data_IF_186619604240
#
_entry.id   IF_186619604240
#
_cell.length_a   1.000
_cell.length_b   1.000
_cell.length_c   1.000
_cell.angle_alpha   90.00
_cell.angle_beta   90.00
_cell.angle_gamma   90.00
#
_symmetry.space_group_name_H-M   'P 1'
#
loop_
_entity.id
_entity.type
_entity.pdbx_description
1 polymer ?
#
# COMPACT_ATOMS: atom_id res chain seq x y z
N UNK A 1 14.82 3.05 -14.07
CA UNK A 1 14.47 1.84 -14.19
C UNK A 1 14.67 0.83 -13.40
N UNK A 2 16.20 0.71 -13.11
CA UNK A 2 16.91 -0.12 -11.90
C UNK A 2 16.10 0.65 -10.43
N UNK A 3 16.59 1.44 -10.19
CA UNK A 3 16.07 2.48 -8.76
C UNK A 3 14.99 2.22 -8.67
N UNK A 4 13.95 2.83 -10.13
CA UNK A 4 12.61 2.46 -9.38
C UNK A 4 11.99 0.83 -9.30
N UNK A 5 12.41 0.01 -9.84
CA UNK A 5 11.93 -1.32 -9.44
C UNK A 5 12.91 -1.71 -7.98
N UNK A 6 13.59 -1.15 -7.60
CA UNK A 6 14.05 -1.00 -5.68
C UNK A 6 13.38 -0.79 -5.34
N UNK A 7 12.77 0.32 -5.44
CA UNK A 7 11.84 1.33 -4.18
C UNK A 7 10.43 -0.06 -4.26
N UNK A 8 10.06 -0.07 -5.49
CA UNK A 8 8.81 -1.14 -5.72
C UNK A 8 8.92 -2.51 -5.00
N UNK A 9 9.90 -3.15 -5.04
CA UNK A 9 10.56 -4.35 -4.05
C UNK A 9 10.26 -3.99 -2.59
N UNK A 10 10.83 -2.41 -2.43
CA UNK A 10 10.78 -2.55 -1.09
C UNK A 10 9.68 -1.99 -0.08
N UNK A 11 8.81 -1.09 -1.27
CA UNK A 11 7.65 -0.77 -0.50
C UNK A 11 6.49 -2.58 -0.95
N UNK A 12 6.46 -3.33 -1.60
CA UNK A 12 5.67 -4.30 -1.75
C UNK A 12 6.00 -5.38 -0.43
N UNK A 13 7.27 -4.98 -0.27
CA UNK A 13 7.73 -6.26 1.21
C UNK A 13 7.05 -5.36 2.08
N UNK A 14 7.57 -4.16 2.56
CA UNK A 14 6.78 -3.27 4.10
C UNK A 14 5.03 -3.30 3.52
N UNK A 15 4.40 -3.35 2.47
CA UNK A 15 3.07 -3.89 2.04
C UNK A 15 2.33 -5.40 3.03
N UNK A 16 3.08 -5.87 2.53
CA UNK A 16 3.10 -7.42 2.62
C UNK A 16 3.17 -7.42 4.01
N UNK A 17 4.38 -7.30 4.96
CA UNK A 17 4.17 -6.95 6.12
C UNK A 17 3.01 -6.10 7.10
N UNK A 18 2.71 -5.66 6.52
CA UNK A 18 1.16 -4.89 7.41
C UNK A 18 0.37 -5.59 7.29
N UNK A 19 0.16 -6.01 5.83
CA UNK A 19 -1.10 -7.24 5.66
C UNK A 19 -0.80 -8.36 6.84
N UNK A 20 0.62 -8.99 6.97
CA UNK A 20 1.03 -9.94 8.01
C UNK A 20 -0.01 -10.00 9.63
N UNK A 21 0.93 -8.60 9.80
CA UNK A 21 0.19 -7.84 11.16
C UNK A 21 -1.49 -7.48 11.30
N UNK A 22 -1.77 -7.26 10.15
CA UNK A 22 -3.44 -7.12 10.41
C UNK A 22 -4.11 -8.27 10.15
N UNK A 23 -3.39 -9.48 10.15
CA UNK A 23 -3.83 -11.00 10.50
C UNK A 23 -4.04 -11.81 9.02
N UNK A 24 -4.08 -10.89 7.97
CA UNK A 24 -4.57 -11.08 6.18
C UNK A 24 -3.58 -12.31 6.13
N UNK A 25 -2.38 -12.59 6.34
CA UNK A 25 -1.54 -13.55 5.65
C UNK A 25 -0.55 -14.31 6.41
N UNK A 26 -0.09 -15.46 6.46
CA UNK A 26 0.44 -16.50 7.54
C UNK A 26 1.48 -16.21 8.13
N UNK A 27 1.90 -16.09 9.30
CA UNK A 27 3.07 -15.88 10.11
C UNK A 27 4.54 -15.89 9.98
N UNK A 28 4.45 -16.87 8.97
CA UNK A 28 5.55 -17.38 8.05
C UNK A 28 5.72 -16.59 7.09
N UNK A 29 5.26 -15.39 6.27
CA UNK A 29 6.06 -14.09 5.83
C UNK A 29 5.90 -13.09 6.54
N UNK A 30 5.70 -12.82 8.00
CA UNK A 30 5.88 -12.03 8.84
C UNK A 30 7.30 -12.15 9.54
N UNK A 31 8.10 -13.64 9.64
CA UNK A 31 9.22 -13.74 9.98
C UNK A 31 10.32 -12.46 9.24
N UNK A 32 10.95 -11.38 10.01
CA UNK A 32 11.73 -10.43 9.83
C UNK A 32 13.32 -10.75 10.35
N UNK A 33 14.00 -10.66 9.49
CA UNK A 33 15.29 -11.06 9.81
C UNK A 33 15.91 -10.05 10.46
N UNK A 34 16.97 -9.95 11.15
CA UNK A 34 17.71 -9.13 12.09
C UNK A 34 18.41 -7.47 11.89
N UNK A 35 17.95 -7.34 10.67
CA UNK A 35 17.54 -5.66 10.34
C UNK A 35 16.76 -5.44 9.64
N UNK A 36 15.41 -6.41 9.98
CA UNK A 36 13.97 -5.40 9.75
C UNK A 36 13.42 -5.61 8.50
N UNK A 37 14.20 -6.52 7.74
CA UNK A 37 13.50 -6.72 6.16
C UNK A 37 12.96 -8.31 6.44
N UNK A 38 12.15 -8.46 5.85
CA UNK A 38 11.10 -9.75 5.59
C UNK A 38 11.52 -9.80 4.05
N UNK A 39 12.67 -11.33 4.48
CA UNK A 39 13.43 -11.74 3.28
C UNK A 39 12.46 -13.10 2.35
N UNK A 40 11.61 -13.50 2.92
CA UNK A 40 10.34 -14.16 2.67
C UNK A 40 9.39 -13.73 1.93
N UNK A 41 9.23 -12.27 1.94
CA UNK A 41 8.27 -11.32 1.01
C UNK A 41 8.82 -10.76 -0.20
N UNK A 42 10.11 -10.44 0.46
CA UNK A 42 11.10 -10.52 -0.97
C UNK A 42 11.44 -11.41 -1.97
N UNK A 43 11.46 -12.52 -1.78
CA UNK A 43 11.66 -14.04 -2.32
C UNK A 43 10.62 -14.29 -3.08
N UNK A 44 9.34 -13.94 -2.68
CA UNK A 44 8.05 -14.50 -3.38
C UNK A 44 7.89 -13.14 -4.42
N UNK A 45 7.57 -11.58 -3.93
CA UNK A 45 7.74 -10.89 -4.94
C UNK A 45 8.62 -11.14 -5.90
N UNK A 46 10.08 -11.66 -6.38
CA UNK A 46 11.15 -11.93 -6.80
C UNK A 46 10.65 -13.09 -7.84
N UNK A 47 10.04 -14.20 -6.93
CA UNK A 47 9.53 -15.26 -7.86
C UNK A 47 8.72 -15.05 -8.42
N UNK A 48 7.23 -14.51 -8.34
CA UNK A 48 6.50 -14.12 -9.01
C UNK A 48 6.82 -13.42 -10.18
N UNK A 49 8.26 -11.94 -10.38
CA UNK A 49 8.30 -11.38 -11.15
C UNK A 49 9.31 -11.89 -11.88
N UNK A 50 10.12 -13.61 -11.72
CA UNK A 50 10.87 -14.69 -12.31
C UNK A 50 9.76 -15.43 -13.00
N UNK A 51 8.46 -15.51 -12.55
CA UNK A 51 7.94 -16.71 -13.00
C UNK A 51 6.90 -15.61 -14.55
N UNK A 52 6.79 -14.26 -14.01
CA UNK A 52 6.36 -13.93 -15.54
C UNK A 52 7.52 -13.92 -16.67
N UNK A 53 8.60 -13.71 -16.42
CA UNK A 53 9.57 -13.75 -17.38
C UNK A 53 9.34 -15.28 -17.80
N UNK A 54 9.73 -16.22 -17.10
CA UNK A 54 10.13 -17.30 -17.58
C UNK A 54 8.72 -17.91 -18.42
N UNK A 55 7.34 -17.59 -18.15
CA UNK A 55 6.12 -17.38 -18.93
C UNK A 55 6.62 -17.55 -20.69
N UNK A 56 6.69 -18.48 -21.37
CA UNK A 56 6.77 -19.18 -22.45
C UNK A 56 5.56 -19.30 -23.31
N UNK A 57 4.97 -17.87 -23.35
CA UNK A 57 3.38 -17.80 -23.82
C UNK A 57 3.48 -18.16 -25.56
N UNK A 58 2.70 -18.75 -26.24
CA UNK A 58 2.45 -18.69 -27.70
C UNK A 58 2.43 -17.33 -28.14
N UNK A 59 2.06 -16.76 -27.76
CA UNK A 59 1.76 -15.08 -28.54
C UNK A 59 2.55 -14.14 -27.45
N UNK A 60 3.57 -13.18 -26.87
CA UNK A 60 3.92 -12.49 -26.35
C UNK A 60 2.87 -11.24 -26.33
N UNK A 61 2.21 -11.23 -27.56
CA UNK A 61 1.34 -9.50 -27.78
C UNK A 61 0.02 -9.81 -26.75
N UNK A 62 -0.61 -11.02 -26.31
CA UNK A 62 -1.50 -11.65 -25.94
C UNK A 62 -1.54 -11.54 -24.27
N UNK A 63 -0.19 -11.65 -23.49
CA UNK A 63 -0.18 -11.55 -22.30
C UNK A 63 0.21 -10.03 -22.23
N UNK A 64 1.21 -9.76 -23.07
CA UNK A 64 1.68 -8.17 -23.11
C UNK A 64 -0.02 -7.44 -22.81
N UNK A 65 -0.48 -7.79 -23.63
CA UNK A 65 -1.99 -6.48 -23.69
C UNK A 65 -2.85 -7.12 -22.38
N UNK A 66 -2.50 -8.07 -22.00
CA UNK A 66 -3.54 -8.56 -20.26
C UNK A 66 -2.59 -8.19 -19.43
N UNK A 67 -1.26 -7.90 -19.23
CA UNK A 67 -0.57 -7.06 -17.80
C UNK A 67 -0.73 -5.54 -18.18
N UNK A 68 -0.54 -4.88 -19.36
CA UNK A 68 -0.83 -3.26 -19.82
C UNK A 68 -2.43 -3.21 -18.90
N UNK A 69 -3.70 -4.39 -19.56
CA UNK A 69 -5.05 -3.80 -19.12
C UNK A 69 -4.83 -4.18 -17.79
N UNK A 70 -4.41 -4.75 -16.94
CA UNK A 70 -4.43 -5.61 -15.54
C UNK A 70 -3.99 -4.05 -14.64
N UNK A 71 -2.58 -3.99 -15.42
CA UNK A 71 -2.19 -2.58 -14.18
C UNK A 71 -2.75 -1.40 -14.24
N UNK A 72 -3.17 -1.17 -15.60
CA UNK A 72 -3.86 0.21 -15.93
C UNK A 72 -5.44 0.23 -14.55
N UNK A 73 -6.04 -1.11 -14.48
CA UNK A 73 -6.97 -0.96 -14.16
C UNK A 73 -6.61 -0.51 -12.48
N UNK A 74 -5.42 -1.57 -11.68
CA UNK A 74 -5.20 -1.35 -10.67
C UNK A 74 -5.11 0.22 -10.29
N UNK A 75 -4.38 0.65 -11.58
CA UNK A 75 -3.82 2.35 -10.64
C UNK A 75 -5.43 2.57 -10.89
N UNK A 76 -6.17 2.69 -11.66
CA UNK A 76 -7.27 3.60 -11.11
C UNK A 76 -7.78 3.42 -10.27
N UNK A 77 -7.84 2.04 -9.73
CA UNK A 77 -8.71 1.71 -8.53
C UNK A 77 -7.94 2.10 -6.90
N UNK A 78 -6.51 2.03 -7.10
CA UNK A 78 -5.56 2.73 -6.74
C UNK A 78 -5.75 4.53 -6.08
N UNK A 79 -6.40 4.99 -7.13
CA UNK A 79 -6.09 6.53 -7.61
C UNK A 79 -8.19 6.75 -6.68
N UNK A 80 -8.97 5.85 -7.28
CA UNK A 80 -10.18 6.06 -6.49
C UNK A 80 -9.45 6.06 -5.00
N UNK A 81 -9.32 5.02 -4.24
CA UNK A 81 -9.03 4.89 -3.03
C UNK A 81 -8.07 5.84 -2.28
N UNK A 82 -6.95 6.40 -2.91
CA UNK A 82 -6.20 7.53 -2.56
C UNK A 82 -7.47 9.13 -2.21
N UNK A 83 -8.22 8.95 -3.80
CA UNK A 83 -9.77 10.11 -3.55
C UNK A 83 -10.50 9.73 -2.36
N UNK A 84 -10.73 8.77 -2.16
CA UNK A 84 -11.69 8.70 -1.37
C UNK A 84 -11.75 8.95 0.23
N UNK A 85 -9.60 8.05 0.31
CA UNK A 85 -9.20 8.64 1.74
C UNK A 85 -8.95 9.99 2.04
N UNK A 86 -8.97 10.64 1.23
CA UNK A 86 -8.11 12.08 1.28
C UNK A 86 -9.62 12.62 1.62
N UNK A 87 -10.75 12.48 0.95
CA UNK A 87 -11.83 13.01 1.55
C UNK A 87 -12.30 12.66 2.86
N UNK A 88 -12.42 11.45 3.24
CA UNK A 88 -12.53 11.18 4.75
C UNK A 88 -11.40 11.78 6.03
N UNK A 89 -10.22 11.82 5.23
CA UNK A 89 -9.36 12.73 5.79
C UNK A 89 -9.80 14.12 6.21
N UNK A 90 -10.16 14.43 5.05
CA UNK A 90 -10.56 16.18 5.19
C UNK A 90 -11.61 16.26 6.06
N UNK A 91 -12.80 15.97 6.01
CA UNK A 91 -14.36 15.61 6.87
C UNK A 91 -13.68 15.33 8.62
N UNK A 92 -12.51 14.41 8.58
CA UNK A 92 -12.21 14.74 9.98
C UNK A 92 -11.48 15.15 10.36
N UNK A 93 -11.06 16.16 9.59
CA UNK A 93 -9.83 17.61 9.86
C UNK A 93 -11.07 18.47 10.08
N UNK A 94 -12.62 18.64 9.43
CA UNK A 94 -13.02 19.92 9.66
C UNK A 94 -13.81 19.47 11.11
N UNK A 95 -14.28 17.91 11.48
CA UNK A 95 -14.46 17.84 13.12
C UNK A 95 -13.78 18.29 13.90
N UNK A 96 -12.14 17.79 13.95
CA UNK A 96 -11.09 18.16 14.54
C UNK A 96 -11.40 19.57 14.93
N UNK A 97 -11.02 20.54 14.14
CA UNK A 97 -11.24 22.18 14.00
C UNK A 97 -12.04 22.77 14.80
N UNK A 98 -13.51 22.05 14.60
CA UNK A 98 -14.06 22.58 15.29
C UNK A 98 -14.58 22.21 16.78
N UNK A 99 -13.85 20.91 17.24
CA UNK A 99 -13.76 20.39 18.78
C UNK A 99 -12.70 21.49 18.90
N UNK A 100 -11.58 22.01 18.63
CA UNK A 100 -10.48 22.90 18.84
C UNK A 100 -11.12 24.28 19.52
N UNK A 101 -11.91 24.76 18.37
CA UNK A 101 -12.35 25.83 18.73
C UNK A 101 -13.47 25.77 20.19
N UNK A 102 -14.42 25.08 20.28
CA UNK A 102 -15.27 24.87 21.80
C UNK A 102 -14.62 24.31 23.08
N UNK A 103 -13.14 23.72 22.17
CA UNK A 103 -12.47 23.66 23.50
C UNK A 103 -11.67 25.02 24.15
N UNK A 104 -11.08 25.85 23.25
CA UNK A 104 -10.89 27.15 23.49
C UNK A 104 -11.50 27.78 23.86
N UNK A 105 -12.79 28.10 23.61
CA UNK A 105 -13.88 28.87 24.13
C UNK A 105 -14.61 28.54 25.48
N UNK A 106 -14.51 26.85 25.76
CA UNK A 106 -14.96 26.60 26.92
C UNK A 106 -14.19 26.43 27.77
N UNK A 107 -12.41 26.58 27.75
CA UNK A 107 -11.69 26.68 28.61
C UNK A 107 -11.34 28.65 29.07
N UNK A 108 -11.86 29.46 27.61
CA UNK A 108 -11.91 30.30 28.39
C UNK A 108 -13.22 31.25 29.50
N UNK A 109 -14.45 30.58 29.18
CA UNK A 109 -15.78 30.51 30.01
C UNK A 109 -15.55 29.73 31.74
N UNK A 110 -14.43 28.43 31.27
CA UNK A 110 -13.97 28.12 32.97
C UNK A 110 -13.68 28.25 33.67
N UNK A 111 -13.02 29.52 33.69
CA UNK A 111 -12.01 30.40 34.63
C UNK A 111 -12.41 31.82 34.92
N UNK A 112 -13.47 32.19 34.82
CA UNK A 112 -14.27 32.87 35.30
C UNK A 112 -15.35 32.62 36.11
#
# INVERSE_FOLDING_TARGET
>A
MVSAANSNIYFGSRCLLSMVEEGYFPVVFGETTKNGVPFNAILLTSSIGLISLLSKFKSIDIFYKLLINLSSTSGLIMWLFISISYLQFRRALHSIQLFMKLWHIQRCIGFL
#
